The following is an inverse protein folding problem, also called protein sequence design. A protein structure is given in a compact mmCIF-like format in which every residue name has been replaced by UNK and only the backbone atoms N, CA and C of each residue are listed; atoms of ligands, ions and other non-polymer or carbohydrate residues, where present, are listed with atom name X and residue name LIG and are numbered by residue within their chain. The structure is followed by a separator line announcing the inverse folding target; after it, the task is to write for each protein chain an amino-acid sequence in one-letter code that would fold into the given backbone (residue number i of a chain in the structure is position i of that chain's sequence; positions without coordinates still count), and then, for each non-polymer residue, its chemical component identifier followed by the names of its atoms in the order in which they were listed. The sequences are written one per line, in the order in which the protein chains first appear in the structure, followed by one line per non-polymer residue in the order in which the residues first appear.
data_IF_377828461351
#
_entry.id   IF_377828461351
#
_cell.length_a   1.000
_cell.length_b   1.000
_cell.length_c   1.000
_cell.angle_alpha   90.00
_cell.angle_beta   90.00
_cell.angle_gamma   90.00
#
_symmetry.space_group_name_H-M   'P 1'
#
loop_
_entity.id
_entity.type
_entity.pdbx_description
1 polymer ?
#
# COMPACT_ATOMS: atom_id res chain seq x y z
N UNK A 1 -19.59 -53.50 15.32
CA UNK A 1 -18.76 -52.59 15.82
C UNK A 1 -18.21 -53.40 16.63
N UNK A 2 -16.56 -53.60 17.14
CA UNK A 2 -15.78 -54.01 18.35
C UNK A 2 -15.58 -52.84 19.49
N UNK A 3 -16.76 -52.97 20.33
CA UNK A 3 -16.08 -51.55 21.45
C UNK A 3 -14.78 -51.29 21.68
N UNK A 4 -13.99 -52.16 21.81
CA UNK A 4 -12.41 -51.61 22.12
C UNK A 4 -11.94 -50.45 20.71
N UNK A 5 -12.05 -50.98 19.36
CA UNK A 5 -11.66 -49.85 18.48
C UNK A 5 -12.79 -48.53 18.67
N UNK A 6 -13.90 -48.11 19.07
CA UNK A 6 -14.54 -47.58 18.79
C UNK A 6 -13.84 -46.43 20.31
N UNK A 7 -13.61 -47.15 21.36
CA UNK A 7 -12.68 -46.32 22.92
C UNK A 7 -11.58 -45.80 22.25
N UNK A 8 -11.10 -46.70 21.31
CA UNK A 8 -9.38 -45.71 21.14
C UNK A 8 -10.05 -44.74 20.14
N UNK A 9 -10.85 -44.87 18.57
CA UNK A 9 -10.92 -43.73 18.22
C UNK A 9 -11.72 -42.53 19.03
N UNK A 10 -12.09 -42.79 19.84
CA UNK A 10 -12.87 -41.57 20.59
C UNK A 10 -11.38 -40.82 21.99
N UNK A 11 -11.25 -41.95 22.17
CA UNK A 11 -9.84 -41.70 22.84
C UNK A 11 -8.44 -40.32 22.24
N UNK A 12 -8.36 -41.46 20.66
CA UNK A 12 -7.68 -40.33 19.55
C UNK A 12 -7.97 -39.09 19.25
N UNK A 13 -9.27 -38.42 18.84
CA UNK A 13 -10.04 -37.29 18.38
C UNK A 13 -10.05 -36.85 19.96
N UNK A 14 -10.34 -37.09 21.39
CA UNK A 14 -9.95 -36.37 22.28
C UNK A 14 -8.93 -35.39 22.76
N UNK A 15 -7.50 -36.74 22.26
CA UNK A 15 -6.34 -35.97 22.25
C UNK A 15 -6.20 -34.96 21.20
N UNK A 16 -6.60 -35.57 19.88
CA UNK A 16 -6.34 -34.43 18.84
C UNK A 16 -6.99 -33.02 18.89
N UNK A 17 -8.42 -33.14 19.82
CA UNK A 17 -8.91 -31.80 19.88
C UNK A 17 -8.39 -31.11 20.90
N UNK A 18 -7.73 -31.75 21.99
CA UNK A 18 -7.26 -30.88 23.01
C UNK A 18 -5.71 -30.53 22.62
N UNK A 19 -5.03 -31.26 21.86
CA UNK A 19 -3.81 -30.80 21.56
C UNK A 19 -3.65 -29.26 20.48
N UNK A 20 -5.16 -29.27 19.37
CA UNK A 20 -5.95 -28.41 18.88
C UNK A 20 -5.67 -27.06 19.32
N UNK A 21 -6.47 -26.96 20.50
CA UNK A 21 -6.96 -25.95 21.91
C UNK A 21 -5.57 -25.36 22.35
N UNK A 22 -5.03 -26.26 22.95
CA UNK A 22 -3.76 -26.02 23.02
C UNK A 22 -2.74 -25.16 22.24
N UNK A 23 -2.37 -25.66 21.29
CA UNK A 23 -2.04 -25.25 19.96
C UNK A 23 -2.51 -23.93 19.91
N UNK A 24 -3.99 -22.96 19.80
CA UNK A 24 -4.58 -21.96 19.89
C UNK A 24 -4.24 -20.97 20.78
N UNK A 25 -4.15 -21.75 22.55
CA UNK A 25 -3.48 -20.69 23.46
C UNK A 25 -2.22 -20.89 23.14
N UNK A 26 -1.36 -21.33 22.65
CA UNK A 26 -0.36 -21.00 22.61
C UNK A 26 0.13 -20.00 21.82
N UNK A 27 -0.66 -19.92 20.60
CA UNK A 27 -0.53 -18.55 19.53
C UNK A 27 -1.28 -17.09 20.70
N UNK A 28 -2.07 -17.31 21.29
CA UNK A 28 -2.51 -16.29 21.71
C UNK A 28 -1.35 -15.76 23.11
N UNK A 29 -0.76 -17.05 23.69
CA UNK A 29 -0.36 -16.64 24.98
C UNK A 29 1.04 -16.46 25.00
N UNK A 30 2.01 -17.31 23.52
CA UNK A 30 3.40 -16.75 23.98
C UNK A 30 3.96 -15.47 23.41
N UNK A 31 4.92 -14.73 23.97
CA UNK A 31 5.30 -13.07 23.44
C UNK A 31 6.16 -12.57 22.61
N UNK A 32 6.57 -14.47 21.67
CA UNK A 32 7.22 -13.94 20.47
C UNK A 32 6.78 -14.48 19.46
N UNK A 33 6.72 -14.31 18.12
CA UNK A 33 6.82 -14.39 17.03
C UNK A 33 7.01 -16.00 16.28
N UNK A 34 8.55 -16.43 17.03
CA UNK A 34 9.16 -17.46 16.71
C UNK A 34 8.70 -18.54 17.62
N UNK A 35 8.32 -18.12 18.85
CA UNK A 35 7.78 -19.03 20.04
C UNK A 35 6.27 -19.52 19.56
N UNK A 36 5.43 -18.47 19.13
CA UNK A 36 4.51 -18.69 18.47
C UNK A 36 4.30 -19.41 17.02
N UNK A 37 5.21 -19.12 16.28
CA UNK A 37 5.07 -20.18 15.51
C UNK A 37 5.97 -21.73 15.23
N UNK A 38 6.62 -22.01 16.67
CA UNK A 38 6.54 -23.51 17.34
C UNK A 38 5.80 -23.79 17.75
N UNK A 39 5.09 -22.92 18.64
CA UNK A 39 4.16 -23.65 19.55
C UNK A 39 2.81 -24.30 18.73
N UNK A 40 1.83 -23.64 17.52
CA UNK A 40 1.41 -23.84 16.53
C UNK A 40 1.95 -24.75 15.72
N UNK A 41 3.22 -25.07 15.18
CA UNK A 41 3.66 -25.84 14.25
C UNK A 41 3.59 -27.37 14.40
N UNK A 42 4.38 -27.32 15.62
CA UNK A 42 4.30 -28.37 16.57
C UNK A 42 2.96 -29.29 17.14
N UNK A 43 2.35 -28.11 17.94
CA UNK A 43 1.02 -28.75 18.58
C UNK A 43 0.23 -28.98 17.62
N UNK A 44 0.18 -28.18 16.68
CA UNK A 44 -1.10 -28.19 15.92
C UNK A 44 -0.93 -29.41 14.59
N UNK A 45 -0.17 -29.61 14.27
CA UNK A 45 0.16 -30.60 13.23
C UNK A 45 0.10 -32.01 13.80
N UNK A 46 0.64 -32.37 15.12
CA UNK A 46 0.32 -33.55 15.92
C UNK A 46 -1.37 -33.67 16.13
N UNK A 47 -2.17 -32.70 16.76
CA UNK A 47 -3.19 -32.65 17.24
C UNK A 47 -4.13 -33.22 15.51
N UNK A 48 -3.90 -32.47 14.70
CA UNK A 48 -4.89 -32.80 13.51
C UNK A 48 -3.90 -33.89 12.82
N UNK A 49 -2.96 -34.54 13.07
CA UNK A 49 -2.15 -35.71 12.53
C UNK A 49 -3.36 -36.87 13.60
N UNK A 50 -3.51 -37.04 14.62
CA UNK A 50 -4.27 -38.06 15.44
C UNK A 50 -5.65 -37.84 14.98
N UNK A 51 -6.53 -36.58 14.41
CA UNK A 51 -7.52 -36.64 14.29
C UNK A 51 -7.98 -37.26 12.83
N UNK A 52 -6.73 -37.15 12.15
CA UNK A 52 -6.87 -37.89 10.51
C UNK A 52 -6.82 -39.22 10.70
N UNK A 53 -5.41 -39.43 11.43
CA UNK A 53 -5.38 -41.06 11.55
C UNK A 53 -6.59 -41.69 12.10
N UNK A 54 -7.60 -40.57 12.96
CA UNK A 54 -8.60 -41.38 13.79
C UNK A 54 -9.95 -41.86 13.03
N UNK A 55 -9.72 -41.05 11.79
CA UNK A 55 -10.78 -40.81 10.55
C UNK A 55 -10.32 -42.03 9.62
N UNK A 56 -8.67 -42.36 9.71
CA UNK A 56 -8.68 -43.33 8.67
C UNK A 56 -9.17 -44.70 9.41
N UNK A 57 -8.84 -44.76 11.06
CA UNK A 57 -9.69 -46.11 11.81
C UNK A 57 -10.63 -46.58 11.33
N UNK A 58 -11.53 -45.26 11.50
CA UNK A 58 -12.89 -45.43 11.69
C UNK A 58 -13.77 -45.69 10.63
N UNK A 59 -12.77 -45.09 9.07
CA UNK A 59 -13.42 -45.80 7.68
C UNK A 59 -13.03 -47.45 7.56
N UNK A 60 -11.80 -48.04 7.70
CA UNK A 60 -10.88 -49.42 8.10
C UNK A 60 -12.20 -49.81 8.61
N UNK A 61 -12.66 -49.55 10.04
CA UNK A 61 -13.48 -50.40 10.85
C UNK A 61 -14.70 -50.46 10.01
N UNK A 62 -15.63 -49.49 9.87
CA UNK A 62 -17.05 -49.04 9.04
C UNK A 62 -16.98 -49.78 7.45
N UNK A 63 -15.89 -50.76 7.28
CA UNK A 63 -15.70 -51.51 6.08
C UNK A 63 -16.07 -50.89 5.00
N UNK A 64 -15.57 -49.41 4.69
CA UNK A 64 -15.88 -48.33 3.79
C UNK A 64 -14.66 -48.30 2.83
N UNK A 65 -13.47 -48.87 2.96
CA UNK A 65 -12.62 -48.89 2.53
C UNK A 65 -11.25 -48.11 2.89
N UNK A 66 -10.18 -47.93 2.47
CA UNK A 66 -8.84 -47.60 2.83
C UNK A 66 -9.40 -46.22 1.76
N UNK A 67 -9.34 -44.93 2.64
CA UNK A 67 -9.53 -43.61 1.74
C UNK A 67 -8.00 -43.00 1.94
N UNK A 68 -7.60 -43.16 0.86
CA UNK A 68 -5.91 -42.44 -0.01
C UNK A 68 -5.93 -40.94 0.18
N UNK A 69 -7.15 -40.81 0.39
CA UNK A 69 -7.29 -38.62 0.06
C UNK A 69 -6.98 -38.38 1.80
N UNK A 70 -7.48 -39.27 2.98
CA UNK A 70 -6.70 -38.80 4.03
C UNK A 70 -5.65 -39.36 4.36
N UNK A 71 -4.52 -40.16 4.07
CA UNK A 71 -3.05 -40.03 3.78
C UNK A 71 -2.30 -39.35 3.03
N UNK A 72 -2.82 -38.77 2.13
CA UNK A 72 -2.55 -37.48 1.02
C UNK A 72 -2.60 -35.98 2.08
N UNK A 73 -3.50 -36.48 2.66
CA UNK A 73 -4.13 -35.00 3.55
C UNK A 73 -2.75 -35.23 5.11
N UNK A 74 -2.83 -35.98 5.32
CA UNK A 74 -1.39 -36.26 6.85
C UNK A 74 -0.68 -35.83 5.87
N UNK A 75 0.11 -36.53 4.63
CA UNK A 75 1.37 -36.11 4.34
C UNK A 75 1.29 -35.64 3.82
N UNK A 76 0.78 -34.30 3.27
CA UNK A 76 1.00 -32.75 2.66
C UNK A 76 0.91 -31.92 3.57
N UNK A 77 0.17 -31.69 4.82
CA UNK A 77 0.36 -31.66 6.91
C UNK A 77 1.83 -31.66 7.01
N UNK A 78 2.19 -32.46 6.66
CA UNK A 78 3.72 -32.91 7.57
C UNK A 78 5.17 -32.11 6.19
N UNK A 79 4.49 -32.06 5.25
CA UNK A 79 5.20 -31.54 4.00
C UNK A 79 5.18 -30.16 4.34
N UNK A 80 4.04 -29.24 4.45
CA UNK A 80 3.83 -27.87 4.68
C UNK A 80 4.24 -27.05 5.72
N UNK A 81 3.85 -27.84 7.18
CA UNK A 81 3.87 -27.33 8.33
C UNK A 81 5.43 -26.85 8.55
N UNK A 82 6.35 -27.45 8.36
CA UNK A 82 8.05 -26.88 8.50
C UNK A 82 8.63 -26.08 7.35
N UNK A 83 7.96 -26.08 6.05
CA UNK A 83 8.43 -25.18 5.27
C UNK A 83 7.62 -23.84 5.62
N UNK A 84 6.51 -23.62 5.96
CA UNK A 84 5.78 -22.79 6.61
C UNK A 84 6.41 -22.07 7.50
N UNK A 85 6.57 -22.72 8.45
CA UNK A 85 7.22 -22.18 9.78
C UNK A 85 8.82 -21.50 9.54
N UNK A 86 9.34 -22.33 9.04
CA UNK A 86 10.98 -21.97 7.84
C UNK A 86 10.50 -20.49 7.62
N UNK A 87 9.65 -20.77 6.85
CA UNK A 87 9.31 -19.30 5.96
C UNK A 87 9.27 -18.05 6.72
N UNK A 88 8.25 -18.60 7.47
CA UNK A 88 7.64 -17.17 8.88
C UNK A 88 8.87 -16.72 9.35
N UNK A 89 9.60 -17.34 10.32
CA UNK A 89 10.74 -17.02 11.28
C UNK A 89 11.83 -16.65 10.09
N UNK A 90 11.92 -17.00 8.95
CA UNK A 90 13.24 -16.57 8.37
C UNK A 90 12.55 -15.15 7.85
N UNK A 91 11.27 -14.77 7.48
CA UNK A 91 10.57 -13.32 7.28
C UNK A 91 10.85 -12.22 8.15
N UNK A 92 10.22 -13.03 9.18
CA UNK A 92 10.15 -12.67 10.73
C UNK A 92 11.99 -12.36 11.33
N UNK A 93 12.88 -12.70 10.91
CA UNK A 93 14.04 -12.27 10.96
C UNK A 93 14.52 -11.12 10.76
N UNK A 94 14.39 -11.43 9.12
CA UNK A 94 14.92 -10.33 7.97
C UNK A 94 13.94 -9.00 8.10
N UNK A 95 12.40 -9.37 8.76
CA UNK A 95 12.06 -7.86 8.97
C UNK A 95 12.86 -6.90 9.87
N UNK A 96 13.31 -7.63 11.08
CA UNK A 96 14.00 -7.51 12.17
C UNK A 96 13.18 -7.19 13.18
N UNK A 97 12.16 -8.72 13.23
CA UNK A 97 11.10 -8.34 14.55
C UNK A 97 12.11 -8.96 15.96
N UNK A 98 11.73 -8.28 17.17
CA UNK A 98 13.12 -8.68 18.21
C UNK A 98 12.41 -10.10 18.80
N UNK A 99 13.63 -10.73 19.15
CA UNK A 99 13.34 -11.91 19.76
C UNK A 99 13.31 -11.44 21.50
N UNK A 100 12.40 -12.24 22.16
CA UNK A 100 11.40 -12.27 23.04
C UNK A 100 12.47 -12.29 24.65
N UNK A 101 13.03 -13.30 24.21
CA UNK A 101 13.96 -14.08 24.84
C UNK A 101 15.40 -14.57 24.24
N UNK A 102 16.34 -13.44 24.16
CA UNK A 102 17.63 -13.44 23.70
C UNK A 102 19.14 -13.51 24.58
N UNK A 103 19.05 -14.79 24.65
CA UNK A 103 20.37 -15.48 25.27
C UNK A 103 21.76 -15.31 24.95
N UNK A 104 21.50 -16.31 23.23
CA UNK A 104 22.63 -16.24 22.22
C UNK A 104 21.70 -16.34 20.81
N UNK A 105 21.70 -15.48 20.02
CA UNK A 105 21.86 -15.43 18.95
C UNK A 105 23.04 -15.23 17.78
N UNK A 106 23.52 -15.98 16.92
CA UNK A 106 24.72 -16.50 16.15
C UNK A 106 24.04 -16.30 14.74
N UNK A 107 23.15 -16.21 14.63
CA UNK A 107 22.58 -15.93 12.81
C UNK A 107 22.68 -14.14 12.75
N UNK A 108 23.18 -13.38 14.06
CA UNK A 108 23.04 -12.26 13.80
C UNK A 108 24.53 -11.63 13.33
N UNK A 109 25.56 -12.41 14.10
CA UNK A 109 27.04 -12.00 13.38
C UNK A 109 27.24 -12.05 12.19
N UNK A 110 26.43 -13.11 11.08
CA UNK A 110 26.46 -13.63 10.25
C UNK A 110 26.00 -12.78 9.22
N UNK A 111 24.48 -12.61 9.54
CA UNK A 111 23.28 -11.39 8.95
C UNK A 111 24.25 -9.78 9.30
N UNK A 112 24.86 -9.67 9.90
CA UNK A 112 25.40 -8.09 10.24
C UNK A 112 25.03 -7.49 9.24
N UNK A 113 25.98 -7.47 8.19
CA UNK A 113 26.59 -6.75 7.29
C UNK A 113 25.05 -6.78 6.24
N UNK A 114 24.44 -7.64 5.90
CA UNK A 114 23.16 -7.83 5.18
C UNK A 114 22.39 -6.96 5.71
N UNK A 115 22.57 -6.64 7.40
CA UNK A 115 21.08 -6.42 8.19
C UNK A 115 21.44 -4.55 7.81
N UNK A 116 22.96 -4.11 8.35
CA UNK A 116 23.43 -2.55 7.76
C UNK A 116 22.84 -2.49 6.40
N UNK A 117 23.24 -3.39 5.44
CA UNK A 117 22.89 -2.87 4.04
C UNK A 117 21.68 -2.49 3.89
N UNK A 118 20.67 -3.42 4.18
CA UNK A 118 19.46 -3.02 4.21
C UNK A 118 18.66 -2.23 5.05
N UNK A 119 19.07 -1.55 6.28
CA UNK A 119 19.53 -0.21 6.79
C UNK A 119 19.54 0.86 6.39
N UNK A 120 20.83 0.88 5.73
CA UNK A 120 21.37 2.09 4.80
C UNK A 120 20.42 2.43 3.18
N UNK A 121 19.83 1.32 3.04
CA UNK A 121 18.94 1.52 1.64
C UNK A 121 17.88 1.89 2.35
N UNK A 122 17.25 1.25 3.08
CA UNK A 122 15.73 2.43 3.71
C UNK A 122 15.95 3.47 4.02
N UNK A 123 17.11 4.05 4.50
CA UNK A 123 17.66 5.66 4.80
C UNK A 123 17.86 6.11 3.45
N UNK A 124 18.45 5.61 2.22
CA UNK A 124 18.45 6.16 0.93
C UNK A 124 17.25 6.49 0.59
N UNK A 125 16.46 5.34 0.20
CA UNK A 125 14.58 5.37 -0.11
C UNK A 125 13.98 6.38 0.61
N UNK A 126 14.02 6.87 1.80
CA UNK A 126 13.52 7.66 2.46
C UNK A 126 14.13 9.14 2.30
N UNK A 127 15.48 8.92 1.73
CA UNK A 127 16.05 10.39 1.60
C UNK A 127 15.73 10.92 0.34
N UNK A 128 15.44 9.68 -0.84
CA UNK A 128 15.46 9.67 -2.09
C UNK A 128 13.70 10.34 -2.34
N UNK A 129 13.04 10.02 -1.30
CA UNK A 129 11.31 10.31 -1.51
C UNK A 129 11.41 12.05 -1.07
N UNK A 130 11.79 12.23 0.63
CA UNK A 130 11.72 13.76 0.64
C UNK A 130 12.65 14.80 -0.13
N UNK A 131 13.63 14.21 -0.91
CA UNK A 131 14.44 15.09 -2.09
C UNK A 131 13.54 15.39 -3.13
N UNK A 132 12.40 14.64 -3.53
CA UNK A 132 11.29 14.28 -4.65
C UNK A 132 10.68 15.29 -4.32
N UNK A 133 10.04 14.80 -2.98
CA UNK A 133 8.68 16.12 -2.29
C UNK A 133 9.49 17.48 -2.18
N UNK A 134 10.27 17.80 -2.12
CA UNK A 134 11.04 18.81 -2.12
C UNK A 134 11.09 19.38 -3.24
N UNK A 135 11.81 19.20 -4.61
CA UNK A 135 11.89 18.83 -5.72
C UNK A 135 10.23 19.39 -6.25
N UNK A 136 8.87 18.45 -6.18
CA UNK A 136 7.99 18.44 -6.17
C UNK A 136 6.99 19.81 -6.04
N UNK A 137 7.50 20.37 -4.71
CA UNK A 137 7.29 21.84 -3.88
C UNK A 137 7.67 23.38 -4.45
N UNK A 138 9.01 22.83 -4.95
CA UNK A 138 9.70 23.84 -5.89
C UNK A 138 8.91 24.42 -6.98
N UNK A 139 8.24 22.64 -7.68
CA UNK A 139 8.20 22.95 -9.16
C UNK A 139 6.40 23.91 -8.90
N UNK A 140 6.16 23.59 -7.92
CA UNK A 140 4.57 23.81 -7.30
C UNK A 140 4.71 25.73 -7.64
N UNK A 141 5.58 26.30 -5.98
CA UNK A 141 6.14 27.43 -6.15
C UNK A 141 6.60 27.98 -7.49
N UNK A 142 7.29 27.67 -8.27
CA UNK A 142 7.47 28.12 -9.73
C UNK A 142 6.69 28.67 -10.76
N UNK A 143 5.56 27.40 -10.28
CA UNK A 143 4.39 27.63 -11.47
C UNK A 143 3.42 28.36 -10.91
N UNK A 144 3.11 28.89 -9.64
CA UNK A 144 2.50 30.18 -9.14
C UNK A 144 3.25 31.25 -9.44
N UNK A 145 4.59 31.63 -9.29
CA UNK A 145 5.33 32.19 -9.91
C UNK A 145 5.18 32.64 -11.03
N UNK A 146 5.43 32.13 -12.10
CA UNK A 146 5.17 32.07 -13.79
C UNK A 146 3.90 32.75 -14.04
N UNK A 147 2.40 31.87 -12.77
CA UNK A 147 1.38 32.36 -13.13
C UNK A 147 1.26 33.85 -12.49
N UNK A 148 1.54 34.07 -12.16
CA UNK A 148 1.44 36.16 -11.19
C UNK A 148 2.41 36.84 -12.42
N UNK A 149 3.34 35.91 -12.78
CA UNK A 149 3.63 36.88 -14.37
C UNK A 149 3.40 37.14 -15.63
N UNK A 150 2.91 36.30 -15.39
CA UNK A 150 1.73 36.06 -16.56
C UNK A 150 0.47 36.83 -16.45
N UNK A 151 -0.06 37.44 -15.33
CA UNK A 151 -1.01 37.89 -15.01
C UNK A 151 -0.53 39.52 -15.33
N UNK A 152 0.60 39.36 -14.13
CA UNK A 152 1.00 40.96 -14.94
C UNK A 152 1.17 41.53 -16.11
N UNK A 153 1.72 40.56 -16.56
CA UNK A 153 1.90 40.87 -18.10
C UNK A 153 0.45 40.88 -19.02
N UNK A 154 -0.46 39.60 -18.65
CA UNK A 154 -1.70 40.45 -19.65
C UNK A 154 -2.27 41.93 -18.95
N UNK A 155 -1.97 42.13 -17.37
CA UNK A 155 -2.90 43.66 -16.91
C UNK A 155 -1.76 44.54 -17.95
N UNK A 156 -0.89 44.82 -17.66
CA UNK A 156 -0.19 45.42 -18.51
C UNK A 156 -0.75 45.69 -19.75
N UNK A 157 -1.29 44.41 -21.09
CA UNK A 157 -1.03 44.54 -22.22
C UNK A 157 -2.39 45.34 -22.15
N UNK A 158 -3.55 44.81 -21.28
CA UNK A 158 -5.19 44.94 -21.65
C UNK A 158 -5.40 46.82 -21.17
N UNK A 159 -4.28 47.11 -20.65
CA UNK A 159 -3.72 48.63 -19.87
C UNK A 159 -3.37 49.55 -21.04
N UNK A 160 -2.40 48.70 -21.95
CA UNK A 160 -1.97 49.57 -23.08
C UNK A 160 -3.10 49.49 -24.25
N UNK A 161 -3.54 48.43 -24.26
CA UNK A 161 -4.78 48.09 -24.99
C UNK A 161 -6.08 49.17 -25.04
N UNK A 162 -6.14 49.55 -23.71
CA UNK A 162 -7.58 50.61 -23.16
C UNK A 162 -7.39 52.02 -23.67
N UNK A 163 -5.50 51.98 -23.51
CA UNK A 163 -5.43 53.78 -23.44
C UNK A 163 -5.31 54.08 -25.21
N UNK A 164 -4.91 53.08 -26.04
CA UNK A 164 -5.16 52.89 -27.32
C UNK A 164 -6.27 53.05 -27.97
N UNK A 165 -7.19 52.41 -27.57
CA UNK A 165 -8.76 53.04 -27.57
C UNK A 165 -9.22 53.87 -27.17
N UNK A 166 -8.95 54.24 -26.38
CA UNK A 166 -8.87 55.86 -25.45
C UNK A 166 -8.48 56.77 -26.62
N UNK A 167 -7.31 56.26 -26.95
CA UNK A 167 -6.61 57.75 -27.83
C UNK A 167 -7.48 57.33 -29.21
N UNK A 168 -7.94 56.41 -29.82
CA UNK A 168 -8.48 56.32 -31.26
C UNK A 168 -9.81 57.03 -31.70
N UNK A 169 -10.66 56.88 -29.85
CA UNK A 169 -11.80 57.29 -30.34
C UNK A 169 -11.68 58.63 -30.33
N UNK A 170 -10.64 59.68 -29.15
CA UNK A 170 -10.56 60.62 -29.11
C UNK A 170 -10.50 61.21 -30.83
N UNK A 171 -9.11 60.49 -31.03
CA UNK A 171 -8.79 60.93 -32.64
C UNK A 171 -10.28 60.62 -33.57
N UNK A 172 -11.41 59.74 -33.37
CA UNK A 172 -12.43 59.18 -34.19
C UNK A 172 -13.28 60.27 -34.03
N UNK A 173 -13.55 61.22 -32.82
CA UNK A 173 -14.66 62.46 -32.10
C UNK A 173 -13.61 63.57 -32.52
N UNK A 174 -12.47 63.93 -33.09
CA UNK A 174 -12.14 64.79 -33.47
C UNK A 174 -12.31 64.99 -34.62
N UNK A 175 -11.83 63.92 -35.42
CA UNK A 175 -12.47 63.85 -36.61
C UNK A 175 -13.71 64.25 -37.46
N UNK A 176 -14.21 63.66 -36.40
CA UNK A 176 -15.89 63.81 -36.62
C UNK A 176 -16.28 64.97 -36.84
N UNK A 177 -15.66 65.86 -35.34
CA UNK A 177 -16.41 67.17 -35.09
C UNK A 177 -15.67 68.42 -36.40
N UNK A 178 -14.38 67.67 -36.83
CA UNK A 178 -14.08 68.74 -37.98
C UNK A 178 -14.90 68.19 -39.32
N UNK A 179 -15.12 66.89 -39.58
CA UNK A 179 -16.18 66.53 -40.36
C UNK A 179 -17.76 67.48 -40.59
N UNK A 180 -18.21 68.22 -39.00
CA UNK A 180 -19.41 68.25 -38.97
C UNK A 180 -19.25 70.03 -39.23
N UNK A 181 -17.75 70.40 -38.88
CA UNK A 181 -17.39 72.02 -39.42
C UNK A 181 -17.87 72.31 -40.68
N UNK A 182 -16.96 71.45 -41.25
CA UNK A 182 -16.51 71.38 -42.93
C UNK A 182 -18.19 71.31 -43.55
N UNK A 183 -19.15 70.39 -43.31
CA UNK A 183 -20.38 70.49 -43.24
C UNK A 183 -21.47 71.57 -43.07
N UNK A 184 -20.81 72.51 -42.30
CA UNK A 184 -22.28 73.56 -41.89
C UNK A 184 -21.39 74.38 -42.58
N UNK A 185 -20.17 74.60 -42.40
CA UNK A 185 -19.83 75.91 -43.28
C UNK A 185 -19.86 75.20 -45.32
N UNK A 186 -19.99 74.60 -45.26
CA UNK A 186 -20.65 74.33 -47.38
C UNK A 186 -21.84 74.71 -46.93
N UNK A 187 -22.84 74.30 -45.82
CA UNK A 187 -24.52 74.32 -46.17
C UNK A 187 -24.74 75.90 -45.49
N UNK A 188 -23.90 76.82 -45.06
CA UNK A 188 -23.97 77.85 -44.78
C UNK A 188 -23.38 78.99 -46.00
N UNK A 189 -22.70 78.03 -46.67
CA UNK A 189 -22.44 78.43 -48.26
C UNK A 189 -23.62 78.39 -49.20
N UNK A 190 -24.29 77.45 -49.29
CA UNK A 190 -25.37 77.05 -50.10
C UNK A 190 -26.85 77.87 -49.75
N UNK A 191 -26.57 78.16 -48.66
CA UNK A 191 -28.06 79.45 -48.22
C UNK A 191 -27.66 80.37 -48.85
N UNK A 192 -26.50 80.95 -49.36
CA UNK A 192 -26.42 82.59 -49.76
C UNK A 192 -26.40 82.85 -51.15
N UNK A 193 -27.03 81.39 -51.97
CA UNK A 193 -26.92 81.41 -53.19
C UNK A 193 -28.41 81.32 -54.14
N UNK A 194 -29.91 81.14 -52.53
CA UNK A 194 -31.01 81.52 -53.20
C UNK A 194 -31.45 82.72 -52.88
#
# INVERSE_FOLDING_TARGET
MSVTIEIIISVMILLGASLSILAAIGVIRLPDVYTRTHAAGISNTFGVSLLLFATVGYFFHTGQGFNARVLLAILFIYLTTPIASHLINRAAYDTGVPLAIRIRDQLRSVKKDDIKKRKNLIIKQEQLERARQEREELEDQLDWELRDERIEEREVAEDVAREREETRIEQESDDSENEIIELDEENDSDKKED
#
